data_IF_870553559044
#
_entry.id   IF_870553559044
#
_cell.length_a   1.000
_cell.length_b   1.000
_cell.length_c   1.000
_cell.angle_alpha   90.00
_cell.angle_beta   90.00
_cell.angle_gamma   90.00
#
_symmetry.space_group_name_H-M   'P 1'
#
loop_
_entity.id
_entity.type
_entity.pdbx_description
1 polymer ?
#
# COMPACT_ATOMS: atom_id res chain seq x y z
N UNK A 1 -18.79 71.76 -32.36
CA UNK A 1 -19.45 70.70 -32.79
C UNK A 1 -18.92 69.29 -33.26
N UNK A 2 -18.93 68.20 -32.43
CA UNK A 2 -18.14 66.91 -32.96
C UNK A 2 -17.63 66.32 -32.10
N UNK A 3 -17.77 65.58 -30.78
CA UNK A 3 -17.67 64.66 -29.73
C UNK A 3 -16.79 63.09 -30.62
N UNK A 4 -16.27 62.93 -30.33
CA UNK A 4 -15.59 61.45 -30.52
C UNK A 4 -16.03 60.56 -29.55
N UNK A 5 -16.48 59.66 -30.17
CA UNK A 5 -17.04 58.66 -28.54
C UNK A 5 -15.95 57.53 -28.79
N UNK A 6 -15.20 57.37 -27.59
CA UNK A 6 -14.16 56.57 -27.23
C UNK A 6 -15.00 55.53 -26.58
N UNK A 7 -14.32 54.24 -26.82
CA UNK A 7 -15.27 53.09 -26.17
C UNK A 7 -14.74 52.54 -24.79
N UNK A 8 -14.71 52.17 -24.65
CA UNK A 8 -14.59 51.37 -23.26
C UNK A 8 -14.64 49.96 -23.02
N UNK A 9 -13.16 49.34 -23.02
CA UNK A 9 -13.20 47.78 -23.35
C UNK A 9 -13.54 47.72 -21.91
N UNK A 10 -14.19 46.30 -21.49
CA UNK A 10 -14.71 46.00 -20.41
C UNK A 10 -13.32 44.95 -20.22
N UNK A 11 -12.41 45.18 -19.10
CA UNK A 11 -12.10 44.00 -18.53
C UNK A 11 -12.65 42.89 -18.15
N UNK A 12 -12.30 41.49 -18.70
CA UNK A 12 -13.23 40.32 -18.19
C UNK A 12 -12.07 39.62 -17.17
N UNK A 13 -12.23 39.52 -15.67
CA UNK A 13 -11.66 39.32 -14.72
C UNK A 13 -11.52 37.44 -15.56
N UNK A 14 -10.62 36.68 -15.81
CA UNK A 14 -9.93 35.54 -15.75
C UNK A 14 -10.20 35.04 -14.30
N UNK A 15 -11.31 34.62 -13.68
CA UNK A 15 -11.12 33.96 -12.51
C UNK A 15 -10.14 32.24 -12.66
N UNK A 16 -9.19 32.38 -12.74
CA UNK A 16 -8.11 31.28 -12.52
C UNK A 16 -8.73 30.28 -11.27
N UNK A 17 -9.58 29.40 -11.81
CA UNK A 17 -10.07 28.53 -10.79
C UNK A 17 -9.30 27.54 -10.82
N UNK A 18 -7.64 27.42 -9.83
CA UNK A 18 -7.32 26.59 -9.37
C UNK A 18 -8.04 25.37 -9.31
N UNK A 19 -7.89 24.38 -10.16
CA UNK A 19 -8.23 23.19 -10.05
C UNK A 19 -7.19 22.40 -9.11
N UNK A 20 -7.55 21.91 -7.99
CA UNK A 20 -6.69 21.18 -7.12
C UNK A 20 -7.05 20.13 -7.20
N UNK A 21 -5.74 19.84 -8.42
CA UNK A 21 -5.39 18.36 -8.48
C UNK A 21 -5.48 17.54 -7.17
N UNK A 22 -6.34 17.28 -6.62
CA UNK A 22 -6.06 16.40 -5.69
C UNK A 22 -5.09 14.86 -6.28
N UNK A 23 -4.47 14.50 -5.81
CA UNK A 23 -3.65 13.17 -6.13
C UNK A 23 -4.52 11.99 -5.34
N UNK A 24 -5.25 11.11 -6.90
CA UNK A 24 -5.90 9.78 -6.75
C UNK A 24 -5.48 8.97 -5.66
N UNK A 25 -4.27 9.57 -5.07
CA UNK A 25 -3.48 8.06 -4.29
C UNK A 25 -3.93 8.06 -2.91
N UNK A 26 -4.19 7.07 -2.50
CA UNK A 26 -4.88 6.75 -1.19
C UNK A 26 -3.16 6.13 -0.65
N UNK A 27 -3.00 7.25 0.79
CA UNK A 27 -1.72 6.80 1.13
C UNK A 27 -1.35 5.97 2.08
N UNK A 28 -0.30 5.25 2.39
CA UNK A 28 -0.58 3.78 2.75
C UNK A 28 -0.75 3.86 3.97
N UNK A 29 -0.58 4.97 5.11
CA UNK A 29 -1.21 5.01 6.35
C UNK A 29 -2.87 5.53 6.20
N UNK A 30 -3.30 5.59 5.48
CA UNK A 30 -4.64 5.99 5.26
C UNK A 30 -5.76 4.82 5.65
N UNK A 31 -5.56 3.70 4.85
CA UNK A 31 -6.02 2.17 4.52
C UNK A 31 -5.36 1.19 5.11
N UNK A 32 -6.20 0.09 5.43
CA UNK A 32 -6.23 -1.24 5.48
C UNK A 32 -5.97 -1.71 4.22
N UNK A 33 -4.82 -2.21 3.97
CA UNK A 33 -4.00 -2.58 2.55
C UNK A 33 -4.75 -4.16 2.88
N UNK A 34 -5.33 -4.69 2.00
CA UNK A 34 -5.67 -6.55 1.68
C UNK A 34 -4.38 -7.18 0.67
N UNK A 35 -3.82 -7.73 1.43
CA UNK A 35 -2.68 -9.18 0.72
C UNK A 35 -4.02 -9.94 -0.28
N UNK A 36 -3.60 -9.33 -1.41
CA UNK A 36 -4.67 -10.28 -2.70
C UNK A 36 -3.39 -11.76 -3.42
N UNK A 37 -2.24 -11.02 -3.25
CA UNK A 37 -1.17 -12.15 -3.93
C UNK A 37 -0.26 -11.78 -3.07
N UNK A 38 0.25 -13.61 -3.00
CA UNK A 38 1.43 -13.69 -2.70
C UNK A 38 2.75 -14.53 -3.69
N UNK A 39 3.59 -13.90 -4.04
CA UNK A 39 4.87 -14.56 -5.17
C UNK A 39 5.57 -15.24 -4.62
N UNK A 40 5.87 -16.85 -4.46
CA UNK A 40 6.96 -17.15 -3.68
C UNK A 40 7.54 -18.06 -4.45
N UNK A 41 7.01 -18.91 -5.60
CA UNK A 41 7.27 -20.06 -6.49
C UNK A 41 6.50 -19.04 -7.62
N UNK A 42 7.13 -19.06 -9.31
CA UNK A 42 6.37 -18.73 -10.34
C UNK A 42 5.32 -20.17 -11.02
N UNK A 43 5.91 -20.68 -10.38
CA UNK A 43 4.77 -22.06 -11.09
C UNK A 43 3.36 -22.47 -9.87
N UNK A 44 3.49 -21.86 -8.63
CA UNK A 44 2.75 -22.14 -7.67
C UNK A 44 1.41 -20.94 -8.03
N UNK A 45 0.10 -21.48 -7.95
CA UNK A 45 -1.14 -20.60 -7.31
C UNK A 45 -0.37 -19.59 -6.67
N UNK A 46 -0.39 -17.71 -7.27
CA UNK A 46 0.12 -17.10 -6.01
C UNK A 46 -1.56 -16.03 -5.35
N UNK A 47 -2.27 -16.41 -5.79
CA UNK A 47 -3.99 -15.82 -5.72
C UNK A 47 -4.33 -16.39 -4.27
N UNK A 48 -4.55 -15.40 -3.28
CA UNK A 48 -5.38 -15.59 -1.98
C UNK A 48 -6.71 -15.94 -2.86
N UNK A 49 -7.11 -16.78 -2.27
CA UNK A 49 -8.47 -17.21 -2.88
C UNK A 49 -9.59 -16.72 -1.92
N UNK A 50 -10.87 -15.91 -2.74
CA UNK A 50 -11.55 -15.02 -2.87
C UNK A 50 -12.32 -15.74 -1.56
N UNK A 51 -12.59 -17.18 -1.60
CA UNK A 51 -13.31 -18.26 -0.64
C UNK A 51 -12.81 -18.38 0.76
N UNK A 52 -11.44 -17.53 0.78
CA UNK A 52 -10.87 -17.58 2.35
C UNK A 52 -11.60 -16.84 2.97
N UNK A 53 -12.52 -17.02 4.74
CA UNK A 53 -13.46 -16.32 5.34
C UNK A 53 -12.73 -15.04 6.18
N UNK A 54 -11.42 -15.13 6.41
CA UNK A 54 -10.97 -13.80 6.61
C UNK A 54 -9.00 -13.49 5.51
N UNK A 55 -9.86 -12.49 5.02
CA UNK A 55 -8.76 -11.61 4.39
C UNK A 55 -7.66 -11.29 4.83
N UNK A 56 -6.00 -11.73 4.46
CA UNK A 56 -5.10 -11.23 5.43
C UNK A 56 -4.65 -9.51 5.12
N UNK A 57 -4.49 -8.37 6.24
CA UNK A 57 -3.80 -7.35 6.01
C UNK A 57 -3.27 -6.88 6.60
N UNK A 58 -2.80 -5.61 6.19
CA UNK A 58 -1.63 -5.24 6.81
C UNK A 58 -2.36 -3.93 7.07
N UNK A 59 -1.77 -2.74 8.27
CA UNK A 59 -2.16 -1.47 8.75
C UNK A 59 -0.89 -0.86 8.85
N UNK A 60 -0.13 0.20 8.06
CA UNK A 60 0.80 0.99 7.83
C UNK A 60 0.72 2.56 9.05
N UNK A 61 1.11 2.26 10.11
CA UNK A 61 1.62 3.70 10.66
C UNK A 61 2.83 4.35 10.31
N UNK A 62 2.76 5.72 10.82
CA UNK A 62 4.51 6.06 10.49
C UNK A 62 5.82 5.57 10.91
N UNK A 63 5.47 4.99 12.11
CA UNK A 63 6.75 3.93 12.69
C UNK A 63 5.99 2.57 13.22
N UNK A 64 4.83 2.37 13.28
CA UNK A 64 4.11 1.24 13.53
C UNK A 64 3.99 0.51 12.48
N UNK A 65 3.78 -1.18 12.16
CA UNK A 65 3.14 -2.18 11.57
C UNK A 65 1.91 -2.78 12.60
N UNK A 66 0.42 -3.23 11.91
CA UNK A 66 -0.30 -4.15 12.33
C UNK A 66 -0.80 -4.86 11.45
N UNK A 67 -1.16 -6.04 11.74
CA UNK A 67 -2.54 -6.57 10.83
C UNK A 67 -3.06 -8.03 10.88
N UNK A 68 -3.03 -8.69 10.20
CA UNK A 68 -3.79 -10.25 10.19
C UNK A 68 -3.72 -10.69 9.21
N UNK A 69 -3.33 -12.10 9.57
CA UNK A 69 -2.70 -13.43 8.61
C UNK A 69 -3.57 -14.28 7.78
N UNK A 70 -4.64 -13.70 8.07
CA UNK A 70 -5.48 -14.94 7.50
C UNK A 70 -5.99 -15.85 8.78
N UNK A 71 -5.05 -16.38 9.99
CA UNK A 71 -5.44 -16.48 10.87
C UNK A 71 -5.18 -16.18 12.42
N UNK A 72 -4.17 -15.36 12.60
CA UNK A 72 -4.04 -14.24 13.67
C UNK A 72 -3.35 -12.62 13.42
N UNK A 73 -4.07 -11.84 14.70
CA UNK A 73 -3.24 -10.52 14.13
C UNK A 73 -2.02 -10.75 14.72
N UNK A 74 -1.08 -9.18 14.15
CA UNK A 74 -0.11 -9.19 14.97
C UNK A 74 0.56 -7.48 14.78
N UNK A 75 1.80 -7.91 14.90
CA UNK A 75 1.95 -5.92 15.56
C UNK A 75 3.72 -6.15 15.11
N UNK A 76 4.20 -4.80 14.93
CA UNK A 76 5.59 -4.80 14.62
C UNK A 76 5.74 -3.32 14.38
N UNK A 77 7.34 -3.30 13.66
CA UNK A 77 7.55 -1.90 13.47
C UNK A 77 7.94 -1.99 11.77
N UNK A 78 7.55 -0.56 11.03
CA UNK A 78 7.88 -0.08 9.67
C UNK A 78 8.68 1.46 10.03
N UNK A 79 10.10 1.17 9.44
CA UNK A 79 10.94 1.92 8.47
C UNK A 79 10.33 2.39 7.32
N UNK A 80 10.50 3.31 6.75
CA UNK A 80 10.60 4.00 5.57
C UNK A 80 11.76 4.70 4.82
N UNK A 81 12.15 4.66 3.70
CA UNK A 81 13.41 5.11 3.13
C UNK A 81 12.84 5.06 1.75
N UNK A 82 13.60 6.45 1.48
CA UNK A 82 13.59 6.83 -0.03
C UNK A 82 15.67 7.26 -0.09
N UNK A 83 15.66 6.29 -1.38
CA UNK A 83 17.50 6.29 -1.97
C UNK A 83 18.20 5.83 -1.03
N UNK A 84 17.98 5.34 0.05
CA UNK A 84 19.03 4.70 1.39
C UNK A 84 18.64 5.70 2.75
N UNK A 85 18.03 7.01 2.14
CA UNK A 85 17.68 7.57 3.42
C UNK A 85 16.30 7.65 4.38
N UNK A 86 16.44 7.79 5.57
CA UNK A 86 14.89 7.76 6.19
C UNK A 86 14.11 8.53 5.63
N UNK A 87 13.08 8.03 5.36
CA UNK A 87 12.00 9.03 4.29
C UNK A 87 10.41 8.97 5.38
N UNK A 88 9.65 10.07 5.24
CA UNK A 88 8.20 9.77 5.31
C UNK A 88 8.00 8.55 4.35
N UNK A 89 6.26 8.05 4.63
CA UNK A 89 5.74 6.98 3.76
C UNK A 89 5.63 7.31 2.35
N UNK A 90 5.05 8.77 2.69
CA UNK A 90 4.76 9.37 1.22
C UNK A 90 5.68 8.81 0.15
N UNK A 91 6.98 9.42 0.29
CA UNK A 91 7.94 9.55 -0.52
C UNK A 91 8.95 8.45 -0.67
N UNK A 92 8.59 7.06 0.50
CA UNK A 92 9.59 6.13 0.10
C UNK A 92 9.44 5.18 -0.68
N UNK A 93 10.49 4.90 -1.08
CA UNK A 93 10.71 3.67 -2.44
C UNK A 93 11.08 2.41 -1.53
N UNK A 94 11.02 2.33 -0.24
CA UNK A 94 11.37 1.04 0.16
C UNK A 94 11.09 1.18 1.95
N UNK A 95 10.64 -0.18 2.20
CA UNK A 95 10.55 0.03 3.42
C UNK A 95 10.85 -1.50 4.37
N UNK A 96 11.64 -1.35 5.76
CA UNK A 96 11.65 -2.74 6.13
C UNK A 96 10.62 -2.56 7.52
N UNK A 97 10.43 -4.27 7.86
CA UNK A 97 9.16 -4.23 8.33
C UNK A 97 10.05 -5.11 9.46
N UNK A 98 10.41 -4.97 11.34
CA UNK A 98 10.97 -5.69 11.58
C UNK A 98 10.39 -5.55 13.06
N UNK A 99 10.78 -6.17 14.08
CA UNK A 99 10.13 -6.42 15.63
C UNK A 99 8.91 -7.51 14.92
N UNK A 100 8.57 -8.02 14.32
CA UNK A 100 6.92 -8.43 14.37
C UNK A 100 6.65 -9.15 15.51
N UNK A 101 5.41 -9.44 16.06
CA UNK A 101 5.09 -10.29 17.48
C UNK A 101 3.29 -10.61 16.75
N UNK A 102 3.59 -11.89 16.60
CA UNK A 102 1.96 -12.51 15.87
C UNK A 102 1.57 -13.07 17.18
N UNK A 103 0.35 -13.16 17.18
CA UNK A 103 -0.35 -13.91 18.45
C UNK A 103 -0.39 -15.45 18.40
N UNK A 104 -0.87 -15.81 19.42
CA UNK A 104 -0.60 -17.80 19.16
C UNK A 104 -1.19 -18.08 18.53
N UNK A 105 -1.30 -18.60 17.40
CA UNK A 105 -1.70 -19.78 16.55
C UNK A 105 -2.89 -20.72 16.83
N UNK A 106 -3.90 -20.48 16.59
CA UNK A 106 -5.16 -21.32 16.92
C UNK A 106 -5.83 -22.12 16.64
N UNK A 107 -5.82 -23.78 17.70
CA UNK A 107 -5.74 -25.20 16.64
C UNK A 107 -6.84 -25.11 15.37
N UNK A 108 -7.96 -24.45 15.04
CA UNK A 108 -8.41 -24.01 14.26
C UNK A 108 -8.27 -23.61 12.70
N UNK A 109 -7.19 -22.83 12.71
CA UNK A 109 -6.52 -22.27 11.45
C UNK A 109 -6.17 -23.45 10.76
N UNK A 110 -6.86 -23.27 9.82
CA UNK A 110 -5.95 -25.23 8.71
C UNK A 110 -6.67 -24.80 7.56
N UNK A 111 -5.93 -25.49 6.34
CA UNK A 111 -6.16 -25.19 5.10
C UNK A 111 -5.51 -23.90 4.55
N UNK A 112 -6.57 -23.40 3.91
CA UNK A 112 -5.60 -22.52 3.00
C UNK A 112 -5.41 -21.37 3.81
N UNK A 113 -5.80 -20.83 4.90
CA UNK A 113 -5.90 -20.23 5.71
C UNK A 113 -4.44 -20.29 6.91
N UNK A 114 -4.12 -21.65 6.56
CA UNK A 114 -2.96 -22.01 6.86
C UNK A 114 -1.76 -21.26 6.44
N UNK A 115 -1.97 -22.03 5.21
CA UNK A 115 -0.99 -22.02 4.18
C UNK A 115 -0.60 -20.24 4.06
N UNK A 116 -1.50 -19.64 4.02
CA UNK A 116 -1.45 -18.33 3.60
C UNK A 116 -0.55 -17.65 5.32
N UNK A 117 -1.08 -17.89 6.68
CA UNK A 117 -0.55 -17.43 7.58
C UNK A 117 1.40 -17.61 7.78
N UNK A 118 1.28 -19.17 7.14
CA UNK A 118 2.62 -19.42 7.12
C UNK A 118 3.89 -18.64 6.25
N UNK A 119 3.29 -18.43 4.99
CA UNK A 119 3.68 -17.72 3.91
C UNK A 119 4.08 -16.35 4.18
N UNK A 120 3.60 -15.70 5.06
CA UNK A 120 3.33 -14.12 5.01
C UNK A 120 4.12 -14.14 6.96
N UNK A 121 4.24 -15.29 7.72
CA UNK A 121 4.61 -15.36 8.98
C UNK A 121 7.01 -15.36 7.98
N UNK A 122 6.59 -16.13 7.02
CA UNK A 122 8.23 -16.56 6.78
C UNK A 122 8.22 -14.90 5.79
N UNK A 123 7.39 -14.48 5.26
CA UNK A 123 7.94 -13.58 4.27
C UNK A 123 7.92 -12.36 4.92
N UNK A 124 6.99 -11.51 6.00
CA UNK A 124 6.93 -10.12 6.61
C UNK A 124 8.16 -9.62 6.71
N UNK A 125 9.07 -10.26 7.62
CA UNK A 125 10.00 -10.22 8.29
C UNK A 125 11.40 -9.73 7.27
N UNK A 126 11.47 -8.46 7.05
CA UNK A 126 12.70 -8.19 6.31
C UNK A 126 12.48 -6.88 5.43
N UNK A 127 12.62 -6.44 4.28
CA UNK A 127 12.70 -5.46 3.88
C UNK A 127 12.41 -5.44 2.27
N UNK A 128 11.68 -4.50 1.39
CA UNK A 128 11.15 -4.69 0.75
C UNK A 128 11.21 -3.49 0.09
N UNK A 129 11.21 -3.28 -1.97
CA UNK A 129 11.30 -2.29 -2.38
C UNK A 129 9.52 -2.30 -2.59
N UNK A 130 9.06 -1.00 -2.51
CA UNK A 130 7.48 -0.07 -2.67
C UNK A 130 7.43 -0.43 -3.92
N UNK A 131 6.47 -0.64 -4.62
CA UNK A 131 6.17 -0.42 -6.35
C UNK A 131 4.65 0.07 -6.12
N UNK A 132 4.31 1.40 -6.58
CA UNK A 132 3.02 1.73 -6.53
C UNK A 132 1.98 1.78 -8.24
N UNK A 133 1.56 0.61 -7.82
CA UNK A 133 0.95 0.18 -9.47
C UNK A 133 -0.05 1.05 -9.82
N UNK A 134 -0.99 1.35 -8.58
CA UNK A 134 -2.02 2.57 -8.80
C UNK A 134 -2.09 3.26 -7.82
N UNK A 135 -3.14 4.06 -7.69
CA UNK A 135 -3.55 4.84 -6.37
C UNK A 135 -3.78 4.28 -5.55
N UNK A 136 -3.99 2.59 -5.63
CA UNK A 136 -4.47 1.75 -4.71
C UNK A 136 -4.57 0.58 -4.47
N UNK A 137 -2.93 0.48 -5.02
CA UNK A 137 -2.53 -0.76 -5.25
C UNK A 137 -0.74 -0.63 -4.71
N UNK A 138 -0.20 -1.52 -3.85
CA UNK A 138 0.71 -1.10 -3.77
C UNK A 138 1.07 -2.69 -3.79
N UNK A 139 2.45 -3.03 -4.84
CA UNK A 139 3.53 -4.37 -4.94
C UNK A 139 4.79 -4.09 -3.57
N UNK A 140 4.90 -4.73 -2.74
CA UNK A 140 5.90 -5.17 -1.63
C UNK A 140 6.89 -6.50 -2.44
N UNK A 141 8.64 -6.04 -3.31
CA UNK A 141 8.80 -6.91 -3.75
C UNK A 141 9.93 -6.97 -2.57
N UNK A 142 10.50 -8.61 -2.06
CA UNK A 142 11.96 -8.57 -1.06
C UNK A 142 12.83 -8.08 -1.64
N UNK A 143 13.83 -7.80 -0.31
CA UNK A 143 15.29 -7.25 -0.83
C UNK A 143 16.53 -8.36 -0.43
N UNK A 144 15.67 -9.42 -1.28
CA UNK A 144 16.76 -10.75 -1.21
C UNK A 144 17.98 -10.57 -2.33
N UNK A 145 18.63 -11.52 -2.49
CA UNK A 145 19.49 -11.68 -3.60
C UNK A 145 19.30 -13.10 -4.48
N UNK A 146 17.72 -13.17 -4.73
CA UNK A 146 17.57 -14.11 -5.70
C UNK A 146 16.78 -14.03 -7.41
N UNK A 147 17.17 -14.52 -8.04
CA UNK A 147 16.51 -14.19 -9.16
C UNK A 147 14.89 -13.65 -9.24
N UNK A 148 14.20 -14.85 -8.51
CA UNK A 148 13.13 -14.53 -8.74
C UNK A 148 12.42 -14.09 -7.27
N UNK A 149 12.37 -12.74 -7.01
CA UNK A 149 12.32 -12.44 -5.96
C UNK A 149 10.95 -12.04 -5.33
N UNK A 150 10.78 -12.91 -3.84
CA UNK A 150 9.33 -12.98 -3.23
C UNK A 150 8.45 -12.07 -3.55
N UNK A 151 7.34 -11.88 -3.94
CA UNK A 151 6.75 -10.34 -3.63
C UNK A 151 5.01 -10.26 -2.80
N UNK A 152 4.56 -9.25 -2.49
CA UNK A 152 3.00 -9.52 -2.01
C UNK A 152 2.49 -8.31 -2.38
N UNK A 153 1.24 -8.53 -3.30
CA UNK A 153 0.99 -7.50 -3.41
C UNK A 153 -0.55 -7.21 -2.42
N UNK A 154 -0.39 -5.78 -2.37
CA UNK A 154 -1.96 -4.75 -1.46
C UNK A 154 -2.68 -4.17 -2.31
N UNK A 155 -4.08 -4.19 -2.15
CA UNK A 155 -4.90 -3.43 -2.35
C UNK A 155 -5.54 -2.98 -1.11
N UNK A 156 -6.19 -1.83 -1.78
CA UNK A 156 -6.35 -0.83 -0.63
C UNK A 156 -7.87 -0.79 -0.23
N UNK A 157 -8.21 -1.27 1.15
CA UNK A 157 -9.64 -1.55 1.31
C UNK A 157 -10.86 -0.35 1.03
N UNK A 158 -9.88 1.09 1.16
CA UNK A 158 -10.92 2.33 0.61
C UNK A 158 -10.57 2.28 -0.90
N UNK A 159 -11.31 2.97 -1.26
CA UNK A 159 -11.62 2.92 -2.83
C UNK A 159 -11.24 4.50 -2.68
N UNK A 160 -10.03 4.95 -3.74
CA UNK A 160 -9.84 6.55 -3.82
C UNK A 160 -11.72 7.35 -4.02
N UNK A 161 -11.77 8.61 -3.41
CA UNK A 161 -12.45 9.40 -4.08
C UNK A 161 -12.08 10.50 -4.88
N UNK A 162 -13.14 9.86 -6.74
CA UNK A 162 -13.19 10.28 -7.50
C UNK A 162 -13.75 11.57 -7.29
#
# INVERSE_FOLDING_TARGET
MNRARIATIGVLPLALLLASCGSDTVEMTDSTWLVTNIYTDPNESNSISNLVISQPSLDFGNSSLSGFTGCVPFTGRVEFFQNGEQSSVLDADYVTLSSLDFDKLPDDCQGQELKVHNELVDLLPGSFEISRTSGSEILLTSDVDELDRPAIRLVSWIAPTS
#
